data_IF_165508896911
#
_entry.id   IF_165508896911
#
_cell.length_a   1.000
_cell.length_b   1.000
_cell.length_c   1.000
_cell.angle_alpha   90.00
_cell.angle_beta   90.00
_cell.angle_gamma   90.00
#
_symmetry.space_group_name_H-M   'P 1'
#
loop_
_entity.id
_entity.type
_entity.pdbx_description
1 polymer ?
#
# COMPACT_ATOMS: atom_id res chain seq x y z
N UNK A 1 -33.22 -7.35 -23.86
CA UNK A 1 -33.28 -5.90 -23.48
C UNK A 1 -34.46 -5.74 -22.91
N UNK A 2 -33.83 -5.09 -21.15
CA UNK A 2 -34.40 -4.61 -20.11
C UNK A 2 -34.81 -3.39 -20.05
N UNK A 3 -36.13 -2.73 -19.93
CA UNK A 3 -36.75 -1.13 -19.75
C UNK A 3 -36.72 -1.15 -18.89
N UNK A 4 -35.85 0.04 -18.65
CA UNK A 4 -35.63 0.58 -17.01
C UNK A 4 -34.64 0.65 -16.16
N UNK A 5 -34.15 1.24 -15.13
CA UNK A 5 -33.59 0.89 -14.63
C UNK A 5 -32.93 -0.52 -13.89
N UNK A 6 -31.52 -0.90 -14.00
CA UNK A 6 -31.53 -2.47 -14.00
C UNK A 6 -30.10 -2.44 -12.58
N UNK A 7 -30.74 -3.26 -12.02
CA UNK A 7 -30.26 -3.34 -10.37
C UNK A 7 -29.46 -4.59 -10.06
N UNK A 8 -28.16 -4.75 -10.26
CA UNK A 8 -27.36 -5.92 -10.98
C UNK A 8 -27.01 -6.67 -9.40
N UNK A 9 -27.17 -5.79 -8.58
CA UNK A 9 -26.70 -6.30 -6.99
C UNK A 9 -27.31 -7.04 -6.44
N UNK A 10 -28.59 -7.51 -7.39
CA UNK A 10 -29.14 -9.17 -6.98
C UNK A 10 -28.30 -10.23 -7.02
N UNK A 11 -27.53 -9.86 -7.84
CA UNK A 11 -26.48 -11.33 -8.22
C UNK A 11 -25.78 -11.55 -7.07
N UNK A 12 -24.95 -10.68 -6.31
CA UNK A 12 -24.33 -10.88 -4.88
C UNK A 12 -25.49 -12.15 -4.13
N UNK A 13 -26.60 -11.33 -4.01
CA UNK A 13 -27.50 -12.29 -3.06
C UNK A 13 -28.22 -13.84 -3.68
N UNK A 14 -28.18 -13.57 -4.79
CA UNK A 14 -28.55 -14.85 -5.80
C UNK A 14 -26.77 -15.57 -5.79
N UNK A 15 -25.53 -15.37 -5.20
CA UNK A 15 -24.42 -16.47 -5.84
C UNK A 15 -24.51 -16.51 -3.80
N UNK A 16 -24.80 -15.94 -3.09
CA UNK A 16 -24.96 -16.04 -1.99
C UNK A 16 -25.86 -17.38 -1.43
N UNK A 17 -27.14 -17.70 -2.38
CA UNK A 17 -27.52 -18.59 -1.92
C UNK A 17 -27.20 -19.95 -1.08
N UNK A 18 -27.45 -20.82 -0.40
CA UNK A 18 -27.34 -21.68 0.10
C UNK A 18 -27.77 -22.86 -0.55
N UNK A 19 -27.18 -24.07 -0.11
CA UNK A 19 -27.30 -25.46 -0.97
C UNK A 19 -26.82 -25.49 -2.59
N UNK A 20 -26.25 -24.86 -2.92
CA UNK A 20 -25.81 -23.99 -4.53
C UNK A 20 -24.27 -24.20 -4.59
N UNK A 21 -23.60 -24.50 -3.60
CA UNK A 21 -22.05 -24.62 -3.46
C UNK A 21 -21.61 -25.16 -4.94
N UNK A 22 -22.22 -26.13 -5.12
CA UNK A 22 -21.61 -27.22 -5.90
C UNK A 22 -21.57 -26.34 -7.43
N UNK A 23 -22.05 -25.81 -7.76
CA UNK A 23 -22.33 -24.72 -8.89
C UNK A 23 -21.28 -23.36 -8.50
N UNK A 24 -20.61 -23.26 -7.50
CA UNK A 24 -19.55 -22.15 -7.52
C UNK A 24 -18.21 -22.74 -7.34
N UNK A 25 -17.22 -21.39 -7.95
CA UNK A 25 -15.91 -21.93 -7.92
C UNK A 25 -15.57 -21.86 -6.80
N UNK A 26 -14.40 -23.24 -6.75
CA UNK A 26 -13.64 -23.52 -5.39
C UNK A 26 -12.98 -22.31 -4.73
N UNK A 27 -13.43 -21.83 -3.87
CA UNK A 27 -12.49 -20.56 -3.07
C UNK A 27 -11.10 -21.01 -3.43
N UNK A 28 -10.48 -19.66 -4.28
CA UNK A 28 -9.20 -19.89 -4.21
C UNK A 28 -8.65 -19.55 -2.36
N UNK A 29 -7.27 -20.17 -2.30
CA UNK A 29 -6.59 -19.82 -1.22
C UNK A 29 -4.66 -19.11 -1.51
N UNK A 30 -5.13 -18.03 -1.01
CA UNK A 30 -3.47 -17.28 -1.89
C UNK A 30 -2.31 -17.92 -0.94
N UNK A 31 -0.82 -18.08 -2.27
CA UNK A 31 -0.32 -18.78 -1.71
C UNK A 31 0.85 -17.54 -0.69
N UNK A 32 1.82 -18.60 0.27
CA UNK A 32 3.05 -17.86 0.31
C UNK A 32 4.01 -17.00 -0.73
N UNK A 33 4.73 -15.92 -0.97
CA UNK A 33 5.36 -15.80 -1.66
C UNK A 33 7.12 -16.66 -1.78
N UNK A 34 6.84 -16.86 -3.12
CA UNK A 34 8.11 -18.32 -2.93
C UNK A 34 9.47 -17.50 -2.93
N UNK A 35 9.49 -16.13 -3.31
CA UNK A 35 11.02 -15.63 -2.97
C UNK A 35 11.33 -15.15 -1.80
N UNK A 36 10.28 -15.03 -1.02
CA UNK A 36 10.90 -14.54 0.38
C UNK A 36 11.10 -16.01 1.40
N UNK A 37 11.87 -15.91 1.70
CA UNK A 37 12.38 -16.83 3.10
C UNK A 37 12.15 -16.32 4.33
N UNK A 38 10.95 -17.14 4.62
CA UNK A 38 10.40 -16.73 6.14
C UNK A 38 11.51 -17.37 7.21
N UNK A 39 12.64 -17.17 7.07
CA UNK A 39 13.95 -17.62 8.17
C UNK A 39 14.70 -15.72 8.23
N UNK A 40 14.39 -15.29 7.01
CA UNK A 40 14.60 -13.82 7.18
C UNK A 40 13.92 -12.88 7.20
N UNK A 41 14.82 -11.61 7.62
CA UNK A 41 13.94 -10.47 7.67
C UNK A 41 13.17 -10.09 6.26
N UNK A 42 12.63 -8.91 6.14
CA UNK A 42 11.61 -8.42 4.66
C UNK A 42 13.06 -8.30 4.05
N UNK A 43 13.89 -7.13 4.88
CA UNK A 43 14.65 -6.19 4.75
C UNK A 43 15.95 -7.04 3.64
N UNK A 44 16.21 -8.44 4.39
CA UNK A 44 17.74 -9.15 4.14
C UNK A 44 16.29 -9.90 2.48
N UNK A 45 15.52 -10.36 2.41
CA UNK A 45 14.79 -11.07 1.37
C UNK A 45 15.13 -9.61 0.14
N UNK A 46 14.57 -8.85 0.17
CA UNK A 46 14.39 -7.37 -0.31
C UNK A 46 16.17 -7.21 -1.40
N UNK A 47 17.23 -7.43 0.04
CA UNK A 47 18.70 -7.47 -0.72
C UNK A 47 19.11 -8.40 -1.94
N UNK A 48 18.46 -9.77 -1.50
CA UNK A 48 19.05 -10.68 -1.92
C UNK A 48 18.45 -10.70 -3.92
N UNK A 49 17.14 -10.26 -3.67
CA UNK A 49 16.71 -9.30 -5.09
C UNK A 49 15.14 -8.65 -5.06
N UNK A 50 14.71 -8.26 -6.25
CA UNK A 50 13.67 -7.92 -6.09
C UNK A 50 12.21 -8.58 -6.07
N UNK A 51 10.92 -8.35 -5.29
CA UNK A 51 9.98 -9.33 -5.01
C UNK A 51 9.05 -8.93 -5.58
N UNK A 52 8.64 -9.71 -6.29
CA UNK A 52 7.26 -9.21 -6.74
C UNK A 52 6.29 -10.31 -6.36
N UNK A 53 5.31 -9.14 -6.52
CA UNK A 53 3.88 -10.10 -5.71
C UNK A 53 2.46 -9.82 -6.57
N UNK A 54 1.83 -10.68 -6.51
CA UNK A 54 0.54 -10.66 -7.60
C UNK A 54 -0.63 -10.87 -6.92
N UNK A 55 -1.40 -10.48 -6.79
CA UNK A 55 -2.47 -10.57 -5.60
C UNK A 55 -3.99 -10.94 -6.80
N UNK A 56 -4.72 -12.07 -6.55
CA UNK A 56 -4.77 -12.35 -4.93
C UNK A 56 -3.91 -14.02 -4.90
N UNK A 57 -3.48 -14.22 -5.65
CA UNK A 57 -2.39 -15.15 -5.92
C UNK A 57 -1.48 -15.57 -4.92
N UNK A 58 -0.89 -14.43 -4.65
CA UNK A 58 0.00 -14.23 -3.44
C UNK A 58 -0.78 -13.75 -2.42
N UNK A 59 -0.12 -13.92 -0.84
CA UNK A 59 -1.00 -13.24 0.14
C UNK A 59 -0.73 -12.10 0.24
N UNK A 60 -1.28 -11.03 0.74
CA UNK A 60 -0.90 -9.20 1.13
C UNK A 60 -0.35 -9.23 2.02
N UNK A 61 0.59 -10.39 3.01
CA UNK A 61 1.10 -10.42 4.05
C UNK A 61 2.17 -10.03 4.01
N UNK A 62 3.02 -10.41 2.77
CA UNK A 62 4.79 -9.85 2.72
C UNK A 62 4.29 -8.09 2.61
N UNK A 63 3.49 -7.28 2.24
CA UNK A 63 3.36 -5.98 2.31
C UNK A 63 2.63 -5.74 4.00
N UNK A 64 2.47 -6.58 4.50
CA UNK A 64 2.00 -6.08 5.80
C UNK A 64 3.32 -6.18 6.95
N UNK A 65 3.89 -7.12 6.57
CA UNK A 65 5.02 -7.45 7.42
C UNK A 65 6.13 -6.46 6.92
N UNK A 66 6.23 -5.81 5.55
CA UNK A 66 7.33 -5.02 5.32
C UNK A 66 7.67 -3.39 6.27
N UNK A 67 5.80 -2.93 6.86
CA UNK A 67 5.71 -1.99 7.74
C UNK A 67 5.42 -2.64 9.23
N UNK A 68 5.12 -3.87 9.21
CA UNK A 68 5.50 -4.19 11.12
C UNK A 68 6.67 -4.34 11.19
N UNK A 69 7.99 -5.05 10.00
CA UNK A 69 9.26 -5.29 10.80
C UNK A 69 9.67 -3.72 10.35
N UNK A 70 9.35 -2.93 9.64
CA UNK A 70 9.72 -1.52 9.73
C UNK A 70 9.53 -0.58 11.28
N UNK A 71 8.39 -0.58 12.04
CA UNK A 71 8.05 -0.43 12.68
C UNK A 71 8.91 -0.22 13.84
N UNK A 72 9.45 -1.85 14.26
CA UNK A 72 9.72 -2.04 15.13
C UNK A 72 11.94 -2.44 15.21
N UNK A 73 11.80 -2.20 13.70
CA UNK A 73 13.35 -2.53 13.61
C UNK A 73 14.29 -1.23 14.03
N UNK A 74 15.18 -1.14 14.78
CA UNK A 74 15.91 -0.10 15.49
C UNK A 74 16.72 0.98 14.27
N UNK A 75 17.19 0.11 13.23
CA UNK A 75 17.97 0.91 12.37
C UNK A 75 17.20 1.77 10.74
N UNK A 76 15.36 1.52 10.94
CA UNK A 76 14.27 1.93 10.26
C UNK A 76 14.98 3.31 11.28
N UNK A 77 14.89 4.47 9.93
CA UNK A 77 14.78 6.16 9.95
C UNK A 77 13.24 6.81 9.96
N UNK A 78 12.45 6.38 8.46
CA UNK A 78 11.74 6.89 8.69
C UNK A 78 10.79 5.60 7.44
N UNK A 79 9.73 6.03 7.43
CA UNK A 79 8.43 5.25 7.06
C UNK A 79 7.74 6.64 6.45
N UNK A 80 7.83 6.53 4.81
CA UNK A 80 6.67 7.30 4.14
C UNK A 80 5.58 6.57 3.20
N UNK A 81 4.16 6.77 3.36
CA UNK A 81 3.56 5.57 2.58
C UNK A 81 2.25 6.61 1.87
N UNK A 82 1.89 6.21 1.09
CA UNK A 82 0.52 7.02 0.35
C UNK A 82 -0.52 5.83 1.05
N UNK A 83 -2.13 6.45 0.98
CA UNK A 83 -3.10 5.45 1.49
C UNK A 83 -4.07 6.14 1.30
N UNK A 84 -5.10 5.48 -0.05
CA UNK A 84 -5.88 5.65 -0.41
C UNK A 84 -7.51 5.35 -0.23
N UNK A 85 -7.30 3.95 0.07
CA UNK A 85 -8.67 3.47 0.80
C UNK A 85 -8.08 2.37 1.53
N UNK A 86 -8.29 2.02 2.74
CA UNK A 86 -8.04 1.57 3.83
C UNK A 86 -9.01 0.59 4.35
N UNK A 87 -8.72 -0.76 5.06
CA UNK A 87 -9.75 -1.25 5.71
C UNK A 87 -10.25 -1.00 7.00
N UNK A 88 -11.37 -1.42 7.54
CA UNK A 88 -11.64 -0.68 9.04
C UNK A 88 -10.25 -1.05 10.31
N UNK A 89 -9.90 -2.08 10.26
CA UNK A 89 -9.31 -3.01 11.07
C UNK A 89 -7.59 -3.06 10.54
N UNK A 90 -7.20 -1.90 9.62
CA UNK A 90 -6.03 -1.76 9.24
C UNK A 90 -4.52 -2.51 9.67
N UNK A 91 -4.17 -3.11 9.20
CA UNK A 91 -2.91 -3.42 10.51
C UNK A 91 -1.50 -2.90 9.51
N UNK A 92 -1.86 -2.05 8.52
CA UNK A 92 -0.67 -1.13 7.95
C UNK A 92 -0.74 0.20 8.77
N UNK A 93 -1.77 0.48 8.71
CA UNK A 93 -2.02 2.06 9.82
C UNK A 93 -1.81 1.93 11.59
N UNK A 94 -2.07 0.27 11.88
CA UNK A 94 -1.79 0.04 13.46
C UNK A 94 -0.36 -0.12 13.28
N UNK A 95 0.86 -0.34 12.55
CA UNK A 95 2.11 -0.68 12.24
C UNK A 95 2.60 0.55 11.68
N UNK A 96 2.35 1.66 10.84
CA UNK A 96 2.20 3.42 10.77
C UNK A 96 2.57 3.96 12.29
N UNK A 97 1.29 3.73 12.85
CA UNK A 97 1.41 4.56 14.22
C UNK A 97 2.38 3.66 15.48
N UNK A 98 2.22 2.30 15.08
CA UNK A 98 3.25 1.97 16.00
C UNK A 98 4.87 2.48 15.89
N UNK A 99 5.32 2.65 14.20
CA UNK A 99 6.40 3.66 13.53
C UNK A 99 6.60 4.13 14.81
N UNK A 100 5.16 5.43 14.92
CA UNK A 100 5.57 6.78 15.55
C UNK A 100 5.67 6.73 16.89
N UNK A 101 5.09 5.77 17.54
CA UNK A 101 5.54 6.00 18.72
C UNK A 101 6.83 5.16 18.94
N UNK A 102 7.15 4.49 18.09
CA UNK A 102 8.63 4.50 18.32
C UNK A 102 9.83 5.12 18.04
N UNK A 103 9.29 6.67 17.76
CA UNK A 103 10.44 7.72 17.74
C UNK A 103 10.69 7.73 15.94
N UNK A 104 10.21 6.59 15.19
CA UNK A 104 10.56 6.60 13.78
C UNK A 104 10.26 8.33 12.99
N UNK A 105 10.07 8.61 12.32
CA UNK A 105 9.88 9.74 11.33
C UNK A 105 9.14 8.94 10.01
N UNK A 106 7.40 8.59 10.55
CA UNK A 106 6.39 8.51 9.64
C UNK A 106 5.51 9.43 9.10
N UNK A 107 5.65 9.59 7.70
CA UNK A 107 4.85 10.62 6.75
C UNK A 107 3.49 9.97 6.06
N UNK A 108 2.47 10.16 6.17
CA UNK A 108 1.20 9.49 5.05
C UNK A 108 0.57 10.45 4.68
N UNK A 109 0.35 10.08 3.27
CA UNK A 109 -0.39 10.85 2.45
C UNK A 109 -1.63 10.34 2.56
N UNK A 110 -2.68 10.59 2.95
CA UNK A 110 -3.69 10.03 2.99
C UNK A 110 -4.78 10.91 2.24
N UNK A 111 -5.49 10.30 1.10
CA UNK A 111 -6.22 10.64 0.17
C UNK A 111 -7.76 10.91 0.76
N UNK A 112 -8.13 12.17 0.87
CA UNK A 112 -9.24 12.18 1.16
C UNK A 112 -10.99 11.79 0.40
N UNK A 113 -10.32 12.00 -0.56
CA UNK A 113 -11.49 12.55 -2.21
C UNK A 113 -11.80 10.55 -2.18
N UNK A 114 -11.19 9.83 -1.23
CA UNK A 114 -11.63 7.99 -1.67
C UNK A 114 -13.22 7.48 -1.92
N UNK A 115 -13.85 7.75 -2.84
CA UNK A 115 -15.16 7.87 -3.08
C UNK A 115 -15.68 6.67 -1.92
N UNK A 116 -16.72 6.78 -1.24
CA UNK A 116 -17.58 5.96 -0.52
C UNK A 116 -16.63 6.14 0.82
N UNK A 117 -15.44 6.80 1.17
CA UNK A 117 -14.40 5.90 2.30
C UNK A 117 -14.04 7.05 3.12
N UNK A 118 -15.02 8.17 2.94
CA UNK A 118 -14.14 10.08 2.95
C UNK A 118 -14.12 9.80 4.28
N UNK A 119 -15.30 9.53 5.57
CA UNK A 119 -15.15 9.63 6.50
C UNK A 119 -14.37 8.62 7.23
N UNK A 120 -14.22 7.39 6.92
CA UNK A 120 -12.91 6.54 6.92
C UNK A 120 -11.53 6.82 7.48
N UNK A 121 -11.55 7.73 6.44
CA UNK A 121 -10.22 7.78 5.95
C UNK A 121 -9.71 9.38 6.90
N UNK A 122 -10.62 10.00 7.41
CA UNK A 122 -10.51 11.16 8.20
C UNK A 122 -10.15 10.59 9.67
N UNK A 123 -11.23 9.62 10.19
CA UNK A 123 -10.76 8.91 11.30
C UNK A 123 -9.48 8.79 11.73
N UNK A 124 -9.08 7.74 10.48
CA UNK A 124 -7.51 7.34 10.28
C UNK A 124 -6.81 8.12 10.18
N UNK A 125 -6.64 9.18 10.09
CA UNK A 125 -6.00 10.12 9.42
C UNK A 125 -5.78 10.72 10.67
N UNK A 126 -6.78 11.38 12.06
CA UNK A 126 -6.82 11.78 12.82
C UNK A 126 -5.83 10.75 13.74
N UNK A 127 -6.29 9.24 14.00
CA UNK A 127 -5.70 8.67 14.88
C UNK A 127 -3.93 8.19 14.01
N UNK A 128 -3.37 8.57 13.36
CA UNK A 128 -2.26 8.56 12.86
C UNK A 128 -1.73 10.24 12.97
N UNK A 129 -1.80 11.05 13.13
CA UNK A 129 -1.10 12.26 13.62
C UNK A 129 -1.70 12.37 15.76
N UNK A 130 -2.31 11.60 15.91
CA UNK A 130 -2.45 11.26 17.36
C UNK A 130 -1.20 10.42 17.67
N UNK A 131 -0.65 9.61 17.17
CA UNK A 131 0.05 8.49 17.26
C UNK A 131 1.58 8.95 16.90
N UNK A 132 1.88 10.20 16.43
CA UNK A 132 2.40 11.07 16.00
C UNK A 132 3.06 11.28 14.86
N UNK A 133 2.35 10.64 13.38
CA UNK A 133 2.93 10.56 12.42
C UNK A 133 2.31 12.21 11.72
N UNK A 134 3.48 12.55 10.83
CA UNK A 134 2.68 13.68 9.65
C UNK A 134 2.06 13.31 8.88
N UNK A 135 0.88 13.61 8.57
CA UNK A 135 0.08 13.32 7.89
C UNK A 135 -0.02 14.37 6.78
N UNK A 136 -0.31 14.00 5.51
CA UNK A 136 -0.67 15.04 4.80
C UNK A 136 -2.31 14.64 3.83
N UNK A 137 -3.11 15.43 4.09
CA UNK A 137 -4.52 15.83 3.39
C UNK A 137 -4.33 16.20 1.36
N UNK A 138 -4.16 14.63 0.99
CA UNK A 138 -3.50 14.96 -0.56
C UNK A 138 -3.14 16.76 -0.93
N UNK A 139 -3.74 16.74 -2.87
CA UNK A 139 -2.75 17.44 -3.27
C UNK A 139 -4.34 18.28 -4.05
N UNK A 140 -4.12 19.94 -3.65
CA UNK A 140 -5.05 20.69 -4.20
C UNK A 140 -5.46 20.72 -5.37
N UNK A 141 -6.37 20.65 -5.84
CA UNK A 141 -6.70 20.18 -7.45
C UNK A 141 -6.37 18.75 -8.17
N UNK A 142 -5.19 17.85 -7.33
CA UNK A 142 -5.17 16.56 -7.66
C UNK A 142 -5.61 15.71 -6.95
N UNK A 143 -5.89 14.47 -7.80
CA UNK A 143 -6.28 13.07 -6.65
C UNK A 143 -4.73 12.61 -6.47
N UNK A 144 -3.66 11.75 -5.54
CA UNK A 144 -3.14 10.64 -5.21
C UNK A 144 -3.88 9.30 -5.51
N UNK A 145 -3.54 8.94 -6.34
CA UNK A 145 -3.48 7.45 -6.67
C UNK A 145 -2.40 6.65 -6.44
N UNK A 146 -1.02 7.28 -6.74
CA UNK A 146 -0.11 6.17 -6.75
C UNK A 146 0.02 5.43 -4.88
N UNK A 147 0.04 4.08 -5.24
CA UNK A 147 0.53 3.00 -4.23
C UNK A 147 2.29 2.58 -3.95
N UNK A 148 2.34 3.61 -2.74
CA UNK A 148 4.12 3.89 -2.49
C UNK A 148 3.94 3.62 -1.14
N UNK A 149 5.21 2.97 -0.98
CA UNK A 149 5.97 2.53 0.67
C UNK A 149 6.79 2.98 0.57
N UNK A 150 7.71 3.89 0.94
CA UNK A 150 9.63 4.02 1.13
C UNK A 150 9.54 4.37 2.83
N UNK A 151 10.60 3.11 2.93
CA UNK A 151 11.22 3.09 4.26
C UNK A 151 12.88 3.20 3.94
N UNK A 152 13.45 4.35 4.99
CA UNK A 152 14.88 4.29 5.04
C UNK A 152 15.38 3.73 5.77
N UNK A 153 16.24 2.74 5.95
CA UNK A 153 17.22 2.26 6.74
C UNK A 153 18.55 2.70 7.00
N UNK A 154 18.97 2.34 7.44
CA UNK A 154 20.63 2.67 7.75
C UNK A 154 21.40 1.36 8.17
N UNK A 155 22.03 1.09 7.14
CA UNK A 155 22.75 -0.15 6.97
C UNK A 155 24.29 0.21 7.34
N UNK A 156 25.18 -1.22 7.39
CA UNK A 156 26.21 -0.87 7.32
C UNK A 156 27.32 0.05 6.64
N UNK A 157 26.79 -0.22 5.58
CA UNK A 157 27.28 0.80 3.81
C UNK A 157 26.62 1.94 3.86
N UNK A 158 25.72 2.64 4.57
CA UNK A 158 25.37 3.67 4.37
C UNK A 158 23.24 3.65 4.30
N UNK A 159 22.75 4.57 3.68
CA UNK A 159 21.33 4.54 3.82
C UNK A 159 20.38 3.89 2.88
N UNK A 160 19.99 2.67 3.25
CA UNK A 160 19.49 2.19 2.17
C UNK A 160 17.91 2.60 2.31
N UNK A 161 17.59 2.78 0.96
CA UNK A 161 15.87 3.23 0.38
C UNK A 161 15.24 1.14 0.03
N UNK A 162 14.53 1.20 1.05
CA UNK A 162 13.42 -0.09 0.71
C UNK A 162 12.34 0.78 -0.11
N UNK A 163 11.76 0.13 -0.73
CA UNK A 163 10.44 0.61 -1.69
C UNK A 163 9.55 -0.55 -2.63
N UNK A 164 8.06 -0.18 -1.55
CA UNK A 164 6.93 -1.34 -2.79
C UNK A 164 6.06 -0.42 -3.48
N UNK A 165 6.28 -0.51 -4.99
CA UNK A 165 5.17 0.05 -5.86
C UNK A 165 4.16 -1.14 -6.08
N UNK A 166 3.01 -0.23 -5.86
CA UNK A 166 1.43 -1.52 -6.20
C UNK A 166 1.00 -0.97 -7.20
N UNK A 167 -0.07 -1.86 -8.23
CA UNK A 167 -0.96 -1.42 -8.36
C UNK A 167 -1.97 -1.29 -7.73
N UNK A 168 -2.43 -2.06 -6.64
CA UNK A 168 -3.79 -2.10 -5.70
C UNK A 168 -3.33 -1.21 -4.41
N UNK A 169 -4.19 -0.93 -4.08
CA UNK A 169 -5.00 -0.36 -2.66
C UNK A 169 -3.94 -0.97 -1.26
N UNK A 170 -3.16 -0.03 -0.43
CA UNK A 170 -3.05 -0.71 0.88
C UNK A 170 -4.03 -1.19 1.74
N UNK A 171 -4.82 -2.31 0.72
CA UNK A 171 -6.01 -2.53 1.70
C UNK A 171 -5.72 -4.19 1.79
N UNK A 172 -5.65 -4.87 2.86
CA UNK A 172 -6.05 -6.71 2.82
C UNK A 172 -7.14 -6.88 2.95
N UNK A 173 -8.35 -6.32 2.91
CA UNK A 173 -9.91 -7.04 2.35
C UNK A 173 -10.00 -6.93 0.85
N UNK A 174 -9.52 -6.05 0.27
CA UNK A 174 -9.59 -6.16 -1.14
C UNK A 174 -8.02 -6.80 -1.85
N UNK A 175 -7.25 -6.32 -1.30
CA UNK A 175 -6.13 -7.44 -2.17
C UNK A 175 -6.48 -9.46 -2.18
N UNK A 176 -7.88 -9.61 -1.59
CA UNK A 176 -8.37 -10.65 -1.65
C UNK A 176 -9.06 -11.22 -2.83
N UNK A 177 -9.62 -9.80 -3.52
CA UNK A 177 -10.38 -9.80 -4.77
C UNK A 177 -10.09 -9.07 -6.20
N UNK A 178 -9.07 -8.23 -6.10
CA UNK A 178 -8.39 -7.73 -7.10
C UNK A 178 -7.36 -8.19 -7.44
N UNK A 179 -7.12 -8.12 -8.71
CA UNK A 179 -6.00 -8.71 -9.58
C UNK A 179 -4.90 -7.56 -9.71
N UNK A 180 -4.32 -7.73 -8.36
CA UNK A 180 -2.77 -6.44 -8.60
C UNK A 180 -1.44 -6.92 -8.46
N UNK A 181 -0.79 -5.99 -8.78
CA UNK A 181 0.87 -6.31 -8.85
C UNK A 181 1.61 -5.62 -8.47
N UNK A 182 2.69 -5.63 -7.26
CA UNK A 182 3.17 -5.20 -6.67
C UNK A 182 4.61 -5.64 -7.17
N UNK A 183 5.66 -4.62 -6.65
CA UNK A 183 7.19 -4.98 -6.51
C UNK A 183 7.63 -4.72 -5.22
N UNK A 184 8.35 -5.43 -4.53
CA UNK A 184 9.36 -4.49 -3.61
C UNK A 184 10.92 -4.63 -4.06
N UNK A 185 11.49 -3.72 -3.86
CA UNK A 185 13.03 -3.35 -4.26
C UNK A 185 13.65 -2.34 -3.12
N UNK A 186 14.89 -2.82 -3.38
CA UNK A 186 16.16 -1.42 -2.96
C UNK A 186 16.73 -1.20 -3.80
N UNK A 187 16.59 -1.36 -5.33
CA UNK A 187 17.12 -0.50 -5.94
C UNK A 187 17.48 0.99 -5.78
N UNK A 188 18.92 1.28 -6.28
CA UNK A 188 18.82 2.97 -5.79
C UNK A 188 18.36 4.02 -6.16
N UNK A 189 17.80 4.05 -7.91
CA UNK A 189 17.62 4.86 -8.76
C UNK A 189 15.84 4.87 -8.15
N UNK A 190 15.54 3.73 -7.72
CA UNK A 190 13.58 3.61 -7.32
C UNK A 190 13.73 4.41 -6.47
N UNK A 191 14.49 3.89 -5.45
CA UNK A 191 14.68 4.64 -3.97
C UNK A 191 14.46 6.39 -4.06
N UNK A 192 15.72 6.74 -4.70
CA UNK A 192 15.81 7.92 -5.01
C UNK A 192 14.83 9.43 -5.57
N UNK A 193 14.15 7.91 -6.73
CA UNK A 193 12.71 8.81 -7.31
C UNK A 193 11.82 8.72 -6.23
N UNK A 194 11.54 7.15 -5.39
CA UNK A 194 10.18 7.67 -4.43
C UNK A 194 10.46 8.67 -3.75
N UNK A 195 11.61 9.01 -2.78
CA UNK A 195 12.14 10.20 -2.46
C UNK A 195 12.03 11.42 -2.69
N UNK A 196 11.85 11.74 -4.03
CA UNK A 196 11.25 12.89 -5.06
C UNK A 196 9.88 12.87 -4.76
N UNK A 197 9.45 11.60 -5.24
CA UNK A 197 7.68 11.50 -4.84
C UNK A 197 7.51 12.34 -3.88
N UNK A 198 8.04 11.52 -2.46
CA UNK A 198 7.11 11.82 -1.32
C UNK A 198 7.38 13.18 -0.80
N UNK A 199 9.09 14.25 -1.83
CA UNK A 199 9.66 15.29 -1.24
C UNK A 199 8.29 16.46 -2.01
N UNK A 200 8.07 16.18 -3.14
CA UNK A 200 6.88 16.60 -3.79
C UNK A 200 5.44 16.62 -3.21
N UNK A 201 5.08 15.61 -2.82
CA UNK A 201 3.85 15.30 -2.26
C UNK A 201 3.90 16.51 -0.76
N UNK A 202 5.03 16.50 -0.65
CA UNK A 202 5.11 17.32 1.08
C UNK A 202 5.54 18.93 0.48
N UNK A 203 5.51 19.07 -1.14
CA UNK A 203 5.59 20.50 -1.17
C UNK A 203 6.82 21.14 -0.82
N UNK A 204 7.77 20.47 -0.74
CA UNK A 204 9.23 20.44 -0.89
C UNK A 204 10.09 21.02 -2.18
N UNK A 205 9.20 19.86 -3.18
CA UNK A 205 10.31 21.02 -4.66
C UNK A 205 9.17 20.18 -5.85
N UNK A 206 9.02 20.86 -7.04
CA UNK A 206 8.92 20.16 -8.08
C UNK A 206 9.74 19.06 -9.11
N UNK A 207 9.27 17.94 -9.19
CA UNK A 207 10.12 16.93 -9.49
C UNK A 207 9.78 16.26 -11.00
N UNK A 208 10.75 15.75 -11.46
CA UNK A 208 10.53 15.45 -12.68
C UNK A 208 10.74 13.63 -12.45
N UNK A 209 10.08 12.88 -12.51
CA UNK A 209 10.14 11.17 -12.47
C UNK A 209 10.40 10.60 -13.61
N UNK A 210 11.14 9.71 -13.87
CA UNK A 210 11.63 9.09 -14.95
C UNK A 210 11.26 8.00 -14.97
N UNK A 211 11.51 7.11 -13.53
CA UNK A 211 11.26 5.69 -13.28
C UNK A 211 10.01 5.22 -12.69
N UNK A 212 9.64 5.95 -12.21
CA UNK A 212 8.20 5.77 -10.94
C UNK A 212 7.54 5.61 -11.88
N UNK A 213 7.06 6.77 -12.96
CA UNK A 213 6.38 6.88 -13.82
C UNK A 213 5.86 6.52 -15.19
N UNK A 214 5.26 5.62 -15.31
CA UNK A 214 4.66 5.12 -16.92
C UNK A 214 4.07 6.65 -17.50
N UNK A 215 4.31 7.17 -18.98
CA UNK A 215 3.92 7.92 -19.48
C UNK A 215 2.33 8.33 -19.21
N UNK A 216 1.26 8.53 -18.41
CA UNK A 216 0.18 8.40 -18.20
C UNK A 216 -0.17 9.57 -19.42
N UNK A 217 -0.77 8.64 -20.39
CA UNK A 217 -1.58 9.97 -21.42
C UNK A 217 -2.35 11.18 -20.60
N UNK A 218 -3.04 12.34 -20.77
CA UNK A 218 -3.61 13.21 -20.25
C UNK A 218 -4.88 12.28 -20.91
N UNK A 219 -5.90 11.41 -20.29
CA UNK A 219 -7.34 11.23 -20.56
C UNK A 219 -8.16 12.74 -20.62
N UNK A 220 -8.26 12.96 -21.80
CA UNK A 220 -8.97 13.77 -22.44
C UNK A 220 -10.70 13.75 -21.24
#
# INVERSE_FOLDING_TARGET
>A
KIQGPLDLTFLMKLYGMEGFDAFKQPKYKPQSCPQIDPELSIFDNIKKGDIFLHHPYITFDPVVNFIKEAAVDPKVLAIKQTLYRVSGNSPIVAALAKAAENGKQVTVLVELKARFDEEHNIVWAKMLEKAGCHVIYGLRGLKTHSKITLIVRDEEDGICRYVHLGTGNYNDATAKLYTDCGIMTCNRMIGEDATAVFNMLSGYSAVSYTHLTLPTTPYV
#
